data_IF_591804871999
#
_entry.id   IF_591804871999
#
_cell.length_a   1.000
_cell.length_b   1.000
_cell.length_c   1.000
_cell.angle_alpha   90.00
_cell.angle_beta   90.00
_cell.angle_gamma   90.00
#
_symmetry.space_group_name_H-M   'P 1'
#
loop_
_entity.id
_entity.type
_entity.pdbx_description
1 polymer ?
#
# COMPACT_ATOMS: atom_id res chain seq x y z
N UNK A 1 45.29 34.81 -2.64
CA UNK A 1 44.14 35.33 -1.98
C UNK A 1 43.50 36.47 -1.77
N UNK A 2 42.62 37.27 -2.62
CA UNK A 2 42.25 38.50 -1.56
C UNK A 2 41.39 38.26 -0.57
N UNK A 3 41.17 38.38 0.56
CA UNK A 3 40.20 37.88 1.64
C UNK A 3 39.31 38.76 1.41
N UNK A 4 39.01 39.82 0.05
CA UNK A 4 38.09 40.53 -0.05
C UNK A 4 37.18 39.63 -0.87
N UNK A 5 37.63 39.32 -2.12
CA UNK A 5 37.38 38.38 -2.92
C UNK A 5 36.76 36.88 -2.50
N UNK A 6 37.55 36.22 -1.26
CA UNK A 6 36.48 35.01 -0.56
C UNK A 6 35.49 35.27 0.08
N UNK A 7 35.28 36.31 0.77
CA UNK A 7 34.46 36.96 1.80
C UNK A 7 33.13 37.61 0.68
N UNK A 8 33.48 37.88 -0.59
CA UNK A 8 32.18 38.17 -1.75
C UNK A 8 31.72 37.12 -2.09
N UNK A 9 32.93 35.90 -3.20
CA UNK A 9 32.20 34.81 -3.23
C UNK A 9 31.76 33.58 -1.87
N UNK A 10 32.16 33.82 -0.92
CA UNK A 10 31.78 33.05 0.37
C UNK A 10 29.97 33.76 0.80
N UNK A 11 30.19 35.24 0.44
CA UNK A 11 28.58 35.88 0.37
C UNK A 11 27.61 35.48 -0.51
N UNK A 12 27.95 35.24 -1.57
CA UNK A 12 27.22 35.07 -2.71
C UNK A 12 26.77 33.80 -2.73
N UNK A 13 27.44 32.55 -2.30
CA UNK A 13 27.04 31.57 -1.98
C UNK A 13 26.08 31.11 -1.14
N UNK A 14 26.27 31.62 0.11
CA UNK A 14 25.52 31.90 1.39
C UNK A 14 24.00 32.12 0.84
N UNK A 15 24.03 33.42 -0.45
CA UNK A 15 23.17 33.81 -0.73
C UNK A 15 21.79 32.73 -1.83
N UNK A 16 22.96 32.03 -2.61
CA UNK A 16 22.39 31.16 -3.38
C UNK A 16 21.62 30.23 -2.33
N UNK A 17 22.18 29.86 -1.79
CA UNK A 17 21.59 28.48 -0.79
C UNK A 17 19.96 28.92 -0.12
N UNK A 18 19.87 29.95 0.33
CA UNK A 18 19.26 30.59 0.97
C UNK A 18 18.16 30.91 -0.50
N UNK A 19 18.34 31.04 -1.25
CA UNK A 19 17.35 31.68 -2.27
C UNK A 19 16.84 30.56 -2.75
N UNK A 20 17.68 29.37 -2.67
CA UNK A 20 16.97 27.73 -2.97
C UNK A 20 16.30 27.24 -2.33
N UNK A 21 16.44 27.83 -0.86
CA UNK A 21 15.76 27.21 0.50
C UNK A 21 14.22 27.76 0.12
N UNK A 22 14.13 29.13 -0.29
CA UNK A 22 12.96 29.74 -0.80
C UNK A 22 11.93 29.24 -1.50
N UNK A 23 13.11 28.54 -2.58
CA UNK A 23 12.42 28.10 -3.49
C UNK A 23 11.48 26.89 -3.25
N UNK A 24 12.60 26.36 -2.58
CA UNK A 24 11.95 24.41 -2.08
C UNK A 24 10.25 25.13 -1.09
N UNK A 25 10.43 26.15 -0.13
CA UNK A 25 9.80 26.18 0.84
C UNK A 25 8.15 27.12 -0.09
N UNK A 26 8.38 27.50 -0.99
CA UNK A 26 7.47 27.82 -1.85
C UNK A 26 6.64 26.59 -3.17
N UNK A 27 7.74 25.91 -3.30
CA UNK A 27 6.53 24.83 -3.97
C UNK A 27 6.24 23.55 -2.40
N UNK A 28 6.82 23.90 -1.46
CA UNK A 28 6.33 23.01 -0.83
C UNK A 28 4.63 23.69 0.01
N UNK A 29 4.77 24.88 0.08
CA UNK A 29 3.70 25.62 0.56
C UNK A 29 2.03 25.82 -0.76
N UNK A 30 2.89 25.76 -1.88
CA UNK A 30 2.03 26.04 -3.15
C UNK A 30 1.11 24.53 -3.07
N UNK A 31 2.25 23.25 -3.56
CA UNK A 31 1.79 22.11 -4.08
C UNK A 31 1.92 21.26 -3.22
N UNK A 32 2.03 21.01 -1.98
CA UNK A 32 2.53 20.35 -0.56
C UNK A 32 3.61 19.56 -0.89
N UNK A 33 4.06 18.30 0.25
CA UNK A 33 5.18 17.60 0.43
C UNK A 33 5.17 16.63 -0.67
N UNK A 34 6.26 16.70 -1.20
CA UNK A 34 6.18 15.31 -2.69
C UNK A 34 6.01 14.46 -2.06
N UNK A 35 5.00 12.90 -1.85
CA UNK A 35 5.12 11.87 -1.80
C UNK A 35 5.40 11.21 -2.59
N UNK A 36 6.17 9.88 -2.22
CA UNK A 36 6.97 8.99 -3.29
C UNK A 36 5.94 7.74 -3.23
N UNK A 37 5.65 6.93 -4.44
CA UNK A 37 4.85 6.12 -4.83
C UNK A 37 5.84 5.18 -5.89
N UNK A 38 6.29 4.48 -5.67
CA UNK A 38 7.02 3.17 -6.54
C UNK A 38 6.46 2.71 -7.61
N UNK A 39 6.26 2.95 -8.79
CA UNK A 39 5.08 2.39 -9.73
C UNK A 39 5.88 1.22 -10.47
N UNK A 40 5.45 -0.07 -10.19
CA UNK A 40 5.49 -1.38 -10.82
C UNK A 40 4.87 -1.74 -12.06
N UNK A 41 5.18 -2.07 -13.19
CA UNK A 41 4.31 -2.50 -14.19
C UNK A 41 4.69 -3.99 -14.45
N UNK A 42 4.09 -4.62 -14.97
CA UNK A 42 3.78 -5.82 -14.83
C UNK A 42 3.24 -7.26 -14.11
N UNK A 43 2.79 -7.76 -14.29
CA UNK A 43 1.51 -8.75 -13.53
C UNK A 43 2.78 -9.58 -12.59
N UNK A 44 3.91 -9.97 -13.28
CA UNK A 44 4.95 -10.94 -12.32
C UNK A 44 5.49 -9.87 -11.48
N UNK A 45 5.50 -8.96 -11.67
CA UNK A 45 6.53 -7.61 -10.46
C UNK A 45 5.42 -7.14 -9.43
N UNK A 46 3.83 -6.80 -9.42
CA UNK A 46 3.23 -6.91 -8.76
C UNK A 46 2.81 -7.99 -8.09
N UNK A 47 2.54 -8.97 -8.28
CA UNK A 47 2.95 -10.61 -7.88
C UNK A 47 3.71 -10.24 -6.75
N UNK A 48 4.94 -10.54 -7.61
CA UNK A 48 6.15 -10.95 -6.52
C UNK A 48 6.04 -9.41 -5.53
N UNK A 49 5.84 -8.62 -5.74
CA UNK A 49 5.99 -7.76 -4.52
C UNK A 49 4.66 -7.51 -3.43
N UNK A 50 3.77 -8.34 -4.17
CA UNK A 50 2.08 -8.48 -2.98
C UNK A 50 3.23 -9.69 -2.46
N UNK A 51 3.41 -10.68 -2.17
CA UNK A 51 4.56 -11.90 -2.23
C UNK A 51 5.84 -11.24 -1.27
N UNK A 52 6.32 -10.31 -1.49
CA UNK A 52 7.64 -9.58 -0.47
C UNK A 52 6.88 -9.03 0.27
N UNK A 53 5.98 -8.72 0.32
CA UNK A 53 4.98 -7.84 1.79
C UNK A 53 4.31 -8.97 2.68
N UNK A 54 4.21 -10.01 2.24
CA UNK A 54 3.62 -11.40 2.93
C UNK A 54 5.07 -11.63 3.69
N UNK A 55 6.01 -11.72 3.33
CA UNK A 55 6.99 -12.55 3.51
C UNK A 55 7.56 -11.67 5.09
N UNK A 56 7.41 -10.20 4.62
CA UNK A 56 8.36 -8.84 5.55
C UNK A 56 6.84 -8.67 6.96
N UNK A 57 5.63 -9.17 6.69
CA UNK A 57 4.39 -8.63 7.25
C UNK A 57 5.12 -9.44 8.67
N UNK A 58 4.37 -8.76 9.93
CA UNK A 58 5.15 -9.29 11.09
C UNK A 58 3.67 -9.46 12.25
N UNK A 59 2.73 -8.49 11.90
CA UNK A 59 1.51 -8.24 12.80
C UNK A 59 -0.14 -8.49 12.02
N UNK A 60 0.06 -8.13 11.03
CA UNK A 60 -1.16 -7.43 10.12
C UNK A 60 -1.27 -7.79 8.38
N UNK A 61 -1.92 -7.97 7.66
CA UNK A 61 -2.27 -8.41 6.28
C UNK A 61 -3.40 -8.62 5.77
N UNK A 62 -3.67 -7.13 4.86
CA UNK A 62 -4.83 -6.79 4.33
C UNK A 62 -4.63 -6.84 2.91
N UNK A 63 -5.30 -7.91 2.42
CA UNK A 63 -5.60 -7.81 0.75
C UNK A 63 -6.92 -8.09 0.27
N UNK A 64 -7.05 -6.54 -0.01
CA UNK A 64 -8.42 -6.55 -1.14
C UNK A 64 -8.60 -7.08 -2.78
N UNK A 65 -9.26 -7.59 -2.96
CA UNK A 65 -8.94 -7.63 -4.42
C UNK A 65 -10.37 -8.45 -4.79
N UNK A 66 -10.66 -8.43 -6.53
CA UNK A 66 -11.97 -9.36 -7.28
C UNK A 66 -11.20 -10.90 -7.31
N UNK A 67 -9.96 -10.81 -7.37
CA UNK A 67 -9.52 -11.85 -8.18
C UNK A 67 -8.68 -12.72 -7.29
N UNK A 68 -9.37 -13.18 -6.52
CA UNK A 68 -8.31 -13.77 -5.24
C UNK A 68 -7.43 -15.24 -5.64
N UNK A 69 -8.14 -15.93 -7.22
CA UNK A 69 -7.65 -16.90 -7.19
C UNK A 69 -6.30 -16.67 -7.69
N UNK A 70 -6.50 -15.96 -8.53
CA UNK A 70 -4.52 -15.36 -9.25
C UNK A 70 -4.15 -15.03 -7.95
N UNK A 71 -3.96 -14.41 -6.68
CA UNK A 71 -3.17 -14.26 -5.71
C UNK A 71 -3.24 -15.64 -5.19
N UNK A 72 -3.84 -15.94 -4.93
CA UNK A 72 -3.72 -17.27 -4.00
C UNK A 72 -2.91 -18.04 -4.21
N UNK A 73 -2.77 -18.89 -5.52
CA UNK A 73 -2.47 -19.80 -6.48
C UNK A 73 -0.99 -19.23 -6.12
N UNK A 74 -0.22 -18.43 -6.64
CA UNK A 74 1.30 -18.25 -6.51
C UNK A 74 1.39 -17.71 -5.60
N UNK A 75 0.37 -17.36 -4.32
CA UNK A 75 1.28 -16.84 -3.03
C UNK A 75 1.13 -17.69 -2.19
N UNK A 76 0.27 -18.78 -2.05
CA UNK A 76 -0.35 -19.95 -0.70
C UNK A 76 1.02 -20.12 -0.37
N UNK A 77 2.26 -20.52 -0.61
CA UNK A 77 3.35 -21.11 0.43
C UNK A 77 3.60 -19.64 1.10
N UNK A 78 3.78 -18.78 0.41
CA UNK A 78 3.64 -17.07 1.21
C UNK A 78 2.53 -17.43 2.62
N UNK A 79 1.36 -17.44 1.98
CA UNK A 79 0.38 -17.00 2.60
C UNK A 79 0.24 -17.85 4.01
N UNK A 80 0.91 -18.89 4.20
CA UNK A 80 0.26 -19.79 4.83
C UNK A 80 1.07 -19.69 6.00
N UNK A 81 2.74 -19.38 5.41
CA UNK A 81 3.93 -19.12 6.18
C UNK A 81 3.72 -17.83 6.83
N UNK A 82 2.73 -17.01 6.42
CA UNK A 82 2.78 -15.55 7.15
C UNK A 82 1.86 -15.94 8.19
N UNK A 83 1.06 -16.56 7.98
CA UNK A 83 -0.43 -17.01 8.95
C UNK A 83 0.19 -18.16 10.04
N UNK A 84 1.81 -19.25 9.68
CA UNK A 84 2.08 -19.61 10.69
C UNK A 84 3.20 -18.67 11.79
N UNK A 85 3.42 -17.96 10.88
CA UNK A 85 3.94 -17.02 11.85
C UNK A 85 3.15 -15.90 12.55
N UNK A 86 2.35 -15.86 12.70
CA UNK A 86 1.08 -15.69 13.72
C UNK A 86 0.91 -13.89 12.95
N UNK A 87 1.07 -14.16 11.79
CA UNK A 87 0.49 -12.58 11.12
C UNK A 87 -1.32 -12.83 10.99
N UNK A 88 -1.46 -11.45 11.43
CA UNK A 88 -3.41 -11.97 10.58
C UNK A 88 -3.88 -11.26 9.09
N UNK A 89 -3.73 -12.77 8.41
CA UNK A 89 -3.80 -12.51 7.38
C UNK A 89 -5.35 -12.26 7.20
N UNK A 90 -5.95 -11.16 6.23
CA UNK A 90 -7.31 -11.09 5.81
C UNK A 90 -7.54 -10.93 4.45
N UNK A 91 -8.40 -11.56 3.75
CA UNK A 91 -8.98 -11.41 2.54
C UNK A 91 -9.72 -10.82 2.98
N UNK A 92 -10.31 -9.76 1.97
CA UNK A 92 -11.86 -9.16 1.35
C UNK A 92 -11.64 -9.01 -0.11
N UNK A 93 -12.70 -10.32 -0.63
CA UNK A 93 -13.05 -10.79 -2.01
C UNK A 93 -14.09 -11.21 -1.98
N UNK A 94 -14.74 -11.15 -2.99
CA UNK A 94 -15.78 -11.71 -3.34
C UNK A 94 -16.79 -13.01 -2.75
N UNK A 95 -17.91 -13.04 -2.48
CA UNK A 95 -18.27 -14.29 -1.72
C UNK A 95 -18.12 -15.76 -2.51
N UNK A 96 -18.34 -16.81 -1.72
CA UNK A 96 -18.32 -18.13 -2.05
C UNK A 96 -16.43 -18.37 -3.18
N UNK A 97 -15.38 -17.67 -2.29
CA UNK A 97 -13.88 -17.93 -3.09
C UNK A 97 -13.40 -18.57 -2.06
N UNK A 98 -12.64 -19.72 -2.16
CA UNK A 98 -11.54 -20.39 -1.35
C UNK A 98 -10.26 -19.69 -0.59
N UNK A 99 -10.70 -19.96 0.47
CA UNK A 99 -10.04 -19.18 1.20
C UNK A 99 -8.68 -20.06 1.65
N UNK A 100 -7.45 -20.15 2.30
CA UNK A 100 -6.74 -20.63 2.92
C UNK A 100 -7.29 -20.84 4.25
N UNK A 101 -6.88 -21.60 5.33
CA UNK A 101 -6.59 -22.11 6.66
C UNK A 101 -5.79 -21.12 7.28
N UNK A 102 -6.91 -20.74 8.40
CA UNK A 102 -5.73 -19.26 9.33
C UNK A 102 -6.33 -18.05 8.51
N UNK A 103 -6.88 -18.05 7.44
CA UNK A 103 -6.83 -16.59 6.49
C UNK A 103 -8.57 -16.10 7.16
N UNK A 104 -8.56 -14.68 7.33
CA UNK A 104 -10.21 -14.28 7.84
C UNK A 104 -10.27 -13.90 6.32
N UNK A 105 -11.63 -14.03 6.67
CA UNK A 105 -12.34 -13.69 4.75
C UNK A 105 -13.36 -13.12 5.29
N UNK A 106 -13.45 -11.70 4.56
CA UNK A 106 -14.86 -11.22 4.40
C UNK A 106 -15.28 -10.55 3.06
N UNK A 107 -16.44 -11.19 3.38
CA UNK A 107 -16.99 -11.13 1.51
C UNK A 107 -17.45 -10.26 1.67
N UNK A 108 -17.06 -9.42 0.28
CA UNK A 108 -17.23 -7.64 -0.89
C UNK A 108 -17.61 -8.16 -2.11
N UNK A 109 -18.78 -7.96 -2.33
CA UNK A 109 -18.92 -7.57 -4.25
C UNK A 109 -18.63 -6.11 -4.47
N UNK A 110 -18.36 -5.92 -5.65
CA UNK A 110 -18.08 -4.88 -6.27
C UNK A 110 -16.70 -3.83 -6.06
N UNK A 111 -15.25 -4.84 -5.45
CA UNK A 111 -14.28 -4.21 -5.30
C UNK A 111 -13.43 -3.63 -6.39
N UNK A 112 -13.45 -2.55 -6.42
CA UNK A 112 -12.95 -1.89 -8.03
C UNK A 112 -11.25 -2.29 -8.34
N UNK A 113 -10.47 -2.59 -7.19
CA UNK A 113 -9.03 -2.24 -7.24
C UNK A 113 -8.69 -3.56 -6.23
N UNK A 114 -7.24 -4.09 -6.80
CA UNK A 114 -6.59 -4.88 -5.80
C UNK A 114 -5.93 -4.08 -4.77
N UNK A 115 -5.80 -4.11 -3.82
CA UNK A 115 -4.77 -3.63 -2.32
C UNK A 115 -4.52 -4.22 -1.22
N UNK A 116 -3.62 -3.24 -0.88
CA UNK A 116 -3.12 -4.59 0.06
C UNK A 116 -2.02 -3.47 1.11
N UNK A 117 -2.85 -3.68 2.58
CA UNK A 117 -2.08 -3.08 3.32
C UNK A 117 -1.47 -3.55 4.98
N UNK A 118 0.09 -3.54 4.62
CA UNK A 118 0.70 -4.87 5.48
C UNK A 118 1.45 -3.40 6.98
N UNK A 119 1.18 -4.66 7.53
CA UNK A 119 1.79 -3.61 9.13
C UNK A 119 0.70 -2.26 9.39
N UNK A 120 0.42 -1.61 8.45
CA UNK A 120 0.05 -0.43 8.49
C UNK A 120 1.12 0.37 8.32
N UNK A 121 2.49 -0.19 7.99
CA UNK A 121 3.20 0.39 7.26
C UNK A 121 3.66 0.49 5.30
N UNK A 122 3.06 -0.16 5.06
CA UNK A 122 3.05 -0.43 3.62
C UNK A 122 1.87 -0.74 2.88
N UNK A 123 2.10 -0.09 1.92
CA UNK A 123 0.14 0.16 1.04
C UNK A 123 0.49 -0.07 -0.21
N UNK A 124 0.10 -0.82 -1.14
CA UNK A 124 0.01 -1.13 -2.17
C UNK A 124 -1.19 -0.86 -2.97
N UNK A 125 -1.42 -0.04 -4.22
CA UNK A 125 -2.74 -0.21 -5.15
C UNK A 125 -2.80 -0.51 -6.77
N UNK A 126 -2.91 -1.95 -7.11
CA UNK A 126 -2.97 -2.37 -8.28
C UNK A 126 -4.10 -1.94 -9.02
N UNK A 127 -4.14 -2.31 -10.21
CA UNK A 127 -4.63 -2.53 -11.46
C UNK A 127 -5.49 -3.13 -11.04
N UNK A 128 -7.28 -3.50 -11.54
CA UNK A 128 -7.66 -5.24 -11.65
C UNK A 128 -6.78 -5.92 -12.12
N UNK A 129 -6.45 -5.79 -13.29
CA UNK A 129 -5.59 -6.94 -14.14
C UNK A 129 -3.94 -7.23 -13.19
N UNK A 130 -3.59 -6.34 -12.58
CA UNK A 130 -2.76 -6.52 -11.50
C UNK A 130 -1.60 -6.12 -12.96
N UNK A 131 -1.67 -5.59 -13.94
CA UNK A 131 -0.29 -5.24 -14.53
C UNK A 131 0.03 -4.00 -14.18
N UNK A 132 0.19 -3.15 -13.61
CA UNK A 132 0.83 -2.31 -12.99
C UNK A 132 0.21 -2.03 -11.21
N UNK A 133 1.07 -1.42 -10.71
CA UNK A 133 0.23 -0.65 -9.04
C UNK A 133 1.56 0.43 -8.65
N UNK A 134 0.89 1.12 -7.92
CA UNK A 134 1.72 1.97 -6.76
C UNK A 134 1.98 1.33 -5.66
N UNK A 135 3.02 1.61 -4.88
CA UNK A 135 3.03 0.87 -3.80
C UNK A 135 3.99 2.00 -3.28
N UNK A 136 3.96 2.11 -1.71
CA UNK A 136 4.22 2.99 -1.01
C UNK A 136 4.70 2.61 0.44
N UNK A 137 5.81 3.15 1.12
CA UNK A 137 5.68 2.85 2.39
C UNK A 137 5.66 4.73 3.45
N UNK A 138 4.98 5.16 2.65
CA UNK A 138 4.59 6.17 3.45
C UNK A 138 3.23 6.57 4.81
N UNK A 139 3.91 6.80 5.78
CA UNK A 139 2.88 6.69 6.65
C UNK A 139 1.69 7.48 6.60
N UNK A 140 1.56 8.80 5.77
CA UNK A 140 0.53 9.37 5.41
C UNK A 140 -0.46 8.46 4.38
N UNK A 141 0.29 8.41 3.67
CA UNK A 141 -0.66 7.49 2.19
C UNK A 141 -1.19 5.93 3.22
N UNK A 142 -0.33 5.26 3.91
CA UNK A 142 -0.91 4.37 4.29
C UNK A 142 -2.00 4.38 5.71
N UNK A 143 -1.89 5.33 6.46
CA UNK A 143 -2.64 5.71 6.89
C UNK A 143 -4.07 6.10 6.41
N UNK A 144 -3.75 7.01 5.27
CA UNK A 144 -5.06 7.16 4.65
C UNK A 144 -5.84 5.79 4.00
N UNK A 145 -5.23 4.62 3.45
CA UNK A 145 -5.56 3.70 2.93
C UNK A 145 -6.01 2.70 4.31
N UNK A 146 -5.28 2.90 5.13
CA UNK A 146 -5.96 1.91 6.18
C UNK A 146 -7.52 2.58 6.60
N UNK A 147 -7.48 3.77 6.61
CA UNK A 147 -8.89 4.13 7.02
C UNK A 147 -10.11 3.92 6.21
N UNK A 148 -9.79 3.71 4.63
CA UNK A 148 -10.63 3.40 3.69
C UNK A 148 -10.70 2.19 3.99
N UNK A 149 -10.16 1.21 4.31
CA UNK A 149 -10.12 -0.17 4.62
C UNK A 149 -11.12 -0.45 5.69
N UNK A 150 -10.56 0.21 6.99
CA UNK A 150 -11.67 0.08 7.93
C UNK A 150 -13.06 0.14 7.72
N UNK A 151 -13.56 1.04 6.94
CA UNK A 151 -14.49 1.29 6.03
C UNK A 151 -15.38 0.20 5.58
N UNK A 152 -14.92 -0.12 4.80
CA UNK A 152 -14.95 -1.50 3.98
C UNK A 152 -15.42 -2.56 4.88
N UNK A 153 -14.25 -2.86 5.86
CA UNK A 153 -14.46 -4.04 6.44
C UNK A 153 -15.65 -3.90 8.13
N UNK A 154 -16.09 -2.72 8.29
CA UNK A 154 -17.17 -2.25 9.07
C UNK A 154 -18.28 -2.60 8.42
N UNK A 155 -18.18 -2.24 7.14
CA UNK A 155 -19.74 -2.57 6.49
C UNK A 155 -20.27 -3.47 6.71
N UNK A 156 -21.61 -4.15 7.12
CA UNK A 156 -22.00 -5.14 6.97
C UNK A 156 -22.52 -5.90 5.98
N UNK A 157 -22.29 -7.09 5.31
CA UNK A 157 -22.30 -7.90 4.17
C UNK A 157 -23.56 -7.31 3.45
N UNK A 158 -24.23 -7.34 2.38
CA UNK A 158 -25.24 -7.07 2.02
C UNK A 158 -26.35 -8.24 2.32
N UNK A 159 -27.17 -7.94 2.63
CA UNK A 159 -28.49 -8.99 3.62
C UNK A 159 -29.00 -10.30 2.73
N UNK A 160 -28.31 -10.74 1.54
CA UNK A 160 -28.56 -11.46 0.66
C UNK A 160 -27.76 -13.01 1.04
N UNK A 161 -26.98 -12.54 2.47
CA UNK A 161 -26.11 -14.05 2.57
C UNK A 161 -26.72 -14.85 3.93
N UNK A 162 -27.95 -13.91 4.44
CA UNK A 162 -28.50 -14.97 5.10
C UNK A 162 -29.56 -15.65 5.21
N UNK A 163 -29.02 -16.85 4.37
CA UNK A 163 -30.06 -18.17 4.35
C UNK A 163 -30.29 -19.19 5.69
N UNK A 164 -30.97 -19.08 6.48
CA UNK A 164 -31.17 -19.99 7.87
C UNK A 164 -31.10 -21.31 7.31
N UNK A 165 -30.11 -22.24 7.87
CA UNK A 165 -30.05 -23.48 7.60
C UNK A 165 -31.25 -24.23 8.52
N UNK A 166 -32.10 -24.69 7.06
CA UNK A 166 -33.25 -25.71 7.53
C UNK A 166 -32.62 -27.32 7.76
#
# INVERSE_FOLDING_TARGET
TNPLDVAESLKGSIQDVFEKLAQLHRVVAEHGEPQLVYLLSGREKVVQKIGELLDQSTATFILTTQQIADLREPLMKKILHAVKRGVQVTFVTAPLQRIPEGVTHVPRENLRATEVLADGQHALLAAPGLDACGFTDNPILTAHLKQFLEVILERDPPESTVRPVA
#
